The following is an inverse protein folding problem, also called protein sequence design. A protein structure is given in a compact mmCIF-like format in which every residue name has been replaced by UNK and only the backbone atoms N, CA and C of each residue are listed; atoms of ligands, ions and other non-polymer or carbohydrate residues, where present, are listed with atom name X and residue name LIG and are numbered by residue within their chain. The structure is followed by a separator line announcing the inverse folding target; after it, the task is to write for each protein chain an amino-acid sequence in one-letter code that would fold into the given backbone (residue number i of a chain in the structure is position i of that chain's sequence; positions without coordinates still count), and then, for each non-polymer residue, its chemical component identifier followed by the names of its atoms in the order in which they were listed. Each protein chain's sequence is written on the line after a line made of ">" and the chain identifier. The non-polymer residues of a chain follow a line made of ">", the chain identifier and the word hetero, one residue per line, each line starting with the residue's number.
data_IF_402099781678
#
_entry.id   IF_402099781678
#
_cell.length_a   1.000
_cell.length_b   1.000
_cell.length_c   1.000
_cell.angle_alpha   90.00
_cell.angle_beta   90.00
_cell.angle_gamma   90.00
#
_symmetry.space_group_name_H-M   'P 1'
#
loop_
_entity.id
_entity.type
_entity.pdbx_description
1 polymer ?
#
# COMPACT_ATOMS: atom_id res chain seq x y z
N UNK A 1 -8.95 0.74 20.66
CA UNK A 1 -7.91 0.66 19.43
C UNK A 1 -6.69 -0.10 20.22
N UNK A 2 -6.34 -1.82 19.67
CA UNK A 2 -5.39 -2.30 20.41
C UNK A 2 -4.13 -2.44 19.77
N UNK A 3 -3.17 -2.04 20.09
CA UNK A 3 -1.91 -1.05 19.22
C UNK A 3 -0.85 -1.95 19.58
N UNK A 4 -0.83 -3.37 18.65
CA UNK A 4 0.01 -4.72 18.33
C UNK A 4 1.53 -3.67 18.13
N UNK A 5 2.61 -4.04 18.88
CA UNK A 5 3.90 -3.65 18.38
C UNK A 5 4.73 -4.94 18.23
N UNK A 6 5.54 -4.71 17.25
CA UNK A 6 6.59 -5.91 17.14
C UNK A 6 7.60 -5.66 16.45
N UNK A 7 9.06 -6.45 16.45
CA UNK A 7 10.09 -6.23 15.69
C UNK A 7 10.27 -6.88 15.03
N UNK A 8 10.76 -6.70 13.51
CA UNK A 8 11.15 -8.00 12.82
C UNK A 8 12.48 -8.06 13.05
N UNK A 9 12.80 -9.20 13.13
CA UNK A 9 14.43 -9.99 13.19
C UNK A 9 14.83 -10.42 12.21
N UNK A 10 15.02 -10.59 11.06
CA UNK A 10 16.56 -11.12 10.06
C UNK A 10 17.46 -11.59 10.27
N UNK A 11 17.31 -13.47 10.21
CA UNK A 11 18.51 -13.70 10.55
C UNK A 11 19.69 -14.22 9.42
N UNK A 12 19.37 -13.70 8.07
CA UNK A 12 19.93 -13.31 7.08
C UNK A 12 20.01 -11.79 6.43
N UNK A 13 20.96 -11.94 5.99
CA UNK A 13 20.94 -10.64 4.82
C UNK A 13 19.81 -10.30 3.48
N UNK A 14 19.56 -11.63 3.56
CA UNK A 14 18.80 -12.09 1.87
C UNK A 14 17.20 -11.49 2.16
N UNK A 15 16.79 -12.15 3.42
CA UNK A 15 15.15 -11.95 3.54
C UNK A 15 15.30 -10.97 4.20
N UNK A 16 16.04 -9.74 4.54
CA UNK A 16 15.73 -8.67 5.10
C UNK A 16 15.72 -7.80 3.40
N UNK A 17 16.68 -8.12 2.42
CA UNK A 17 16.41 -7.52 1.27
C UNK A 17 15.43 -7.77 0.68
N UNK A 18 14.73 -9.16 0.53
CA UNK A 18 13.65 -8.88 0.10
C UNK A 18 12.41 -8.18 0.78
N UNK A 19 12.58 -8.41 1.89
CA UNK A 19 11.38 -7.94 2.66
C UNK A 19 11.23 -6.22 2.14
N UNK A 20 12.16 -5.79 2.09
CA UNK A 20 13.07 -4.68 2.29
C UNK A 20 12.09 -3.76 1.33
N UNK A 21 12.24 -4.56 0.12
CA UNK A 21 12.25 -4.51 -1.52
C UNK A 21 10.11 -4.59 -1.34
N UNK A 22 10.16 -5.32 -0.96
CA UNK A 22 8.35 -5.66 -1.09
C UNK A 22 7.92 -4.67 -0.06
N UNK A 23 8.01 -3.83 1.26
CA UNK A 23 7.80 -2.88 1.67
C UNK A 23 7.47 -1.53 0.66
N UNK A 24 9.06 -1.31 0.17
CA UNK A 24 9.01 -0.28 -0.86
C UNK A 24 7.76 -0.36 -1.87
N UNK A 25 7.85 -1.80 -2.61
CA UNK A 25 6.98 -1.89 -3.75
C UNK A 25 5.70 -1.28 -3.35
N UNK A 26 5.36 -2.20 -2.35
CA UNK A 26 3.86 -1.77 -1.39
C UNK A 26 3.57 -0.27 -0.97
N UNK A 27 4.36 0.18 -0.04
CA UNK A 27 4.75 1.97 -0.31
C UNK A 27 4.52 2.53 -1.17
N UNK A 28 5.28 2.48 -2.51
CA UNK A 28 5.10 3.29 -3.78
C UNK A 28 3.68 2.77 -4.35
N UNK A 29 3.02 1.50 -4.14
CA UNK A 29 2.01 1.43 -4.67
C UNK A 29 0.96 2.34 -4.04
N UNK A 30 0.39 1.84 -2.42
CA UNK A 30 -0.04 3.08 -1.62
C UNK A 30 -0.11 4.63 -2.35
N UNK A 31 1.21 5.01 -2.09
CA UNK A 31 1.15 6.15 -2.63
C UNK A 31 0.54 6.91 -4.01
N UNK A 32 0.89 5.63 -4.74
CA UNK A 32 0.07 5.79 -6.30
C UNK A 32 -1.60 5.95 -6.10
N UNK A 33 -1.84 4.95 -5.21
CA UNK A 33 -3.28 4.56 -5.48
C UNK A 33 -4.07 5.92 -4.76
N UNK A 34 -3.32 6.57 -3.64
CA UNK A 34 -3.77 7.66 -3.30
C UNK A 34 -3.69 8.98 -4.15
N UNK A 35 -2.96 8.99 -5.06
CA UNK A 35 -2.67 10.23 -5.90
C UNK A 35 -4.07 10.02 -7.07
N UNK A 36 -4.26 8.53 -7.65
CA UNK A 36 -5.07 7.91 -8.67
C UNK A 36 -6.98 7.96 -8.05
N UNK A 37 -6.28 7.96 -6.74
CA UNK A 37 -8.00 8.06 -6.05
C UNK A 37 -8.41 9.45 -6.38
N UNK A 38 -7.49 10.42 -6.00
CA UNK A 38 -7.97 12.02 -5.81
C UNK A 38 -7.85 12.76 -6.87
N UNK A 39 -7.54 12.17 -7.92
CA UNK A 39 -7.65 12.44 -9.69
C UNK A 39 -9.63 11.45 -10.07
N UNK A 40 -10.08 10.56 -8.90
CA UNK A 40 -11.63 9.83 -9.43
C UNK A 40 -11.51 8.40 -10.21
N UNK A 41 -9.73 8.19 -10.23
CA UNK A 41 -9.77 6.62 -10.54
C UNK A 41 -10.98 5.75 -9.61
N UNK A 42 -11.34 4.85 -9.96
CA UNK A 42 -11.94 3.37 -9.41
C UNK A 42 -11.41 2.38 -8.78
N UNK A 43 -11.55 1.73 -7.65
CA UNK A 43 -10.84 1.03 -6.84
C UNK A 43 -10.75 -0.55 -8.18
N UNK A 44 -11.51 -1.07 -8.95
CA UNK A 44 -11.53 -2.07 -10.09
C UNK A 44 -10.16 -1.82 -10.94
N UNK A 45 -9.83 -0.70 -11.71
CA UNK A 45 -8.85 0.08 -12.39
C UNK A 45 -7.56 0.04 -11.58
N UNK A 46 -7.88 0.67 -10.75
CA UNK A 46 -6.83 0.76 -10.25
C UNK A 46 -6.01 -0.92 -9.80
N UNK A 47 -6.66 -1.51 -9.15
CA UNK A 47 -6.54 -3.22 -8.58
C UNK A 47 -5.88 -4.29 -10.16
N UNK A 48 -6.45 -3.81 -11.31
CA UNK A 48 -6.01 -4.16 -12.38
C UNK A 48 -5.08 -3.74 -12.45
N UNK A 49 -4.67 -2.81 -13.06
CA UNK A 49 -3.54 -1.97 -13.80
C UNK A 49 -2.22 -2.01 -12.73
N UNK A 50 -2.33 -2.17 -11.62
CA UNK A 50 -1.10 -2.29 -10.65
C UNK A 50 -0.88 -3.47 -9.84
N UNK A 51 -0.93 -4.05 -10.36
CA UNK A 51 -1.12 -6.13 -10.18
C UNK A 51 0.81 -6.06 -11.40
N UNK A 52 0.86 -5.55 -12.46
CA UNK A 52 1.78 -5.64 -13.23
C UNK A 52 2.68 -4.58 -12.72
N UNK A 53 2.14 -3.29 -12.47
CA UNK A 53 3.23 -2.13 -12.74
C UNK A 53 3.79 -2.18 -11.21
N UNK A 54 3.35 -3.05 -10.52
CA UNK A 54 4.39 -2.89 -8.99
C UNK A 54 4.60 -4.84 -8.55
N UNK A 55 4.55 -5.03 -9.40
CA UNK A 55 4.71 -7.02 -9.28
C UNK A 55 4.94 -6.92 -7.41
N UNK A 56 3.40 -6.67 -7.65
CA UNK A 56 2.62 -6.94 -6.54
C UNK A 56 1.75 -8.50 -6.78
N UNK A 57 1.54 -9.31 -5.77
CA UNK A 57 0.64 -9.90 -5.97
C UNK A 57 -1.38 -9.12 -5.58
N UNK A 58 -2.03 -9.85 -6.29
CA UNK A 58 -3.92 -9.19 -6.23
C UNK A 58 -4.36 -8.86 -4.33
N UNK A 59 -3.54 -9.11 -3.72
CA UNK A 59 -3.84 -8.96 -2.04
C UNK A 59 -3.22 -7.90 -1.77
N UNK A 60 -1.87 -7.62 -2.13
CA UNK A 60 -0.97 -6.61 -1.63
C UNK A 60 -1.84 -5.13 -2.29
N UNK A 61 -2.32 -5.72 -3.53
CA UNK A 61 -2.25 -4.40 -4.50
C UNK A 61 -3.81 -3.33 -3.69
N UNK A 62 -4.20 -4.68 -3.68
CA UNK A 62 -5.74 -4.16 -2.89
C UNK A 62 -5.88 -3.54 -1.55
N UNK A 63 -4.86 -4.23 -0.37
CA UNK A 63 -4.70 -3.46 0.54
C UNK A 63 -3.90 -2.12 0.56
N UNK A 64 -2.96 -2.01 -0.58
CA UNK A 64 -3.18 -0.98 -0.63
C UNK A 64 -3.91 0.47 -0.91
N UNK A 65 -4.10 -0.21 -1.85
CA UNK A 65 -5.32 0.85 -2.42
C UNK A 65 -6.71 1.18 -1.24
N UNK A 66 -6.74 0.08 -0.14
CA UNK A 66 -7.76 0.11 1.03
C UNK A 66 -7.27 0.87 1.99
N UNK A 67 -5.88 1.26 2.06
CA UNK A 67 -4.99 1.90 2.81
C UNK A 67 -5.28 3.17 2.41
N UNK A 68 -4.92 3.60 1.07
CA UNK A 68 -4.53 4.99 0.50
C UNK A 68 -6.40 5.53 0.52
N UNK A 69 -7.07 4.59 0.32
CA UNK A 69 -8.59 5.07 0.57
C UNK A 69 -8.97 5.66 1.85
N UNK A 70 -8.89 4.47 2.98
CA UNK A 70 -9.41 5.25 4.57
C UNK A 70 -8.21 6.28 4.82
N UNK A 71 -6.71 6.83 4.00
CA UNK A 71 -5.60 7.71 4.45
C UNK A 71 -6.47 9.28 4.11
N UNK A 72 -7.05 8.58 2.72
CA UNK A 72 -7.57 9.67 2.15
C UNK A 72 -9.33 10.29 2.63
N UNK A 73 -10.20 9.42 2.88
CA UNK A 73 -11.11 9.25 3.89
C UNK A 73 -11.04 10.25 5.41
N UNK A 74 -9.97 9.64 5.77
CA UNK A 74 -9.36 10.11 7.31
C UNK A 74 -8.81 11.55 7.02
N UNK A 75 -8.10 12.23 5.60
CA UNK A 75 -8.24 13.71 5.33
C UNK A 75 -8.86 14.63 5.51
N UNK A 76 -9.66 14.13 4.67
CA UNK A 76 -11.53 15.04 4.24
C UNK A 76 -12.03 14.88 5.64
N UNK A 77 -12.23 13.87 6.86
CA UNK A 77 -12.77 14.33 8.02
C UNK A 77 -12.69 15.11 8.37
N UNK A 78 -10.72 15.67 8.78
CA UNK A 78 -10.17 16.35 9.05
C UNK A 78 -10.14 17.89 8.65
N UNK A 79 -10.80 18.04 7.48
CA UNK A 79 -10.68 18.84 6.70
C UNK A 79 -9.27 19.95 5.81
N UNK A 80 -8.92 18.38 5.51
CA UNK A 80 -7.31 18.53 4.71
C UNK A 80 -7.53 18.11 3.32
#
# INVERSE_FOLDING_TARGET
>A
MIVIQAKLIFLNQEDKQIVLDLMRRWSSCMRFAYKRLLEGYDRKTLKRDFQGMFDLNSRYVDDAIMKARSTLESARELGK
#
